data_IF_182905276684
#
_entry.id   IF_182905276684
#
_cell.length_a   1.000
_cell.length_b   1.000
_cell.length_c   1.000
_cell.angle_alpha   90.00
_cell.angle_beta   90.00
_cell.angle_gamma   90.00
#
_symmetry.space_group_name_H-M   'P 1'
#
loop_
_entity.id
_entity.type
_entity.pdbx_description
1 polymer ?
#
# COMPACT_ATOMS: atom_id res chain seq x y z
N UNK A 1 59.45 -39.58 -18.24
CA UNK A 1 58.40 -39.56 -18.13
C UNK A 1 57.52 -39.33 -16.57
N UNK A 2 57.09 -38.24 -16.46
CA UNK A 2 56.79 -37.35 -15.33
C UNK A 2 55.39 -38.38 -14.95
N UNK A 3 54.61 -38.29 -13.55
CA UNK A 3 53.69 -38.27 -13.17
C UNK A 3 53.54 -37.60 -11.83
N UNK A 4 53.95 -36.29 -11.44
CA UNK A 4 53.78 -35.18 -10.49
C UNK A 4 53.00 -35.62 -9.33
N UNK A 5 52.86 -36.12 -8.22
CA UNK A 5 51.71 -36.33 -7.28
C UNK A 5 50.84 -34.77 -7.01
N UNK A 6 49.57 -34.99 -6.58
CA UNK A 6 48.81 -33.75 -6.38
C UNK A 6 47.41 -34.18 -6.34
N UNK A 7 47.75 -34.70 -4.24
CA UNK A 7 46.26 -34.62 -3.65
C UNK A 7 45.57 -33.10 -2.77
N UNK A 8 44.19 -32.83 -3.31
CA UNK A 8 43.70 -31.91 -2.46
C UNK A 8 42.44 -32.47 -3.27
N UNK A 9 41.04 -32.02 -2.42
CA UNK A 9 40.81 -31.88 -0.95
C UNK A 9 38.72 -32.04 -1.15
N UNK A 10 38.42 -32.66 -0.07
CA UNK A 10 37.20 -32.77 0.14
C UNK A 10 36.29 -31.60 -0.13
N UNK A 11 35.17 -31.10 -0.95
CA UNK A 11 34.26 -30.52 -1.00
C UNK A 11 32.53 -31.14 -0.25
N UNK A 12 32.66 -30.35 1.19
CA UNK A 12 31.36 -30.18 1.99
C UNK A 12 31.05 -29.19 1.11
N UNK A 13 29.80 -29.36 0.37
CA UNK A 13 28.79 -28.16 0.63
C UNK A 13 27.89 -27.98 1.56
N UNK A 14 28.65 -27.34 2.11
CA UNK A 14 27.92 -26.20 3.20
C UNK A 14 26.68 -25.37 2.43
N UNK A 15 25.64 -25.94 1.87
CA UNK A 15 24.75 -24.90 1.57
C UNK A 15 24.63 -23.98 2.23
N UNK A 16 24.84 -22.87 2.06
CA UNK A 16 24.22 -21.42 2.70
C UNK A 16 22.79 -21.62 2.46
N UNK A 17 22.49 -21.68 3.83
CA UNK A 17 20.65 -21.82 3.82
C UNK A 17 20.21 -20.75 3.02
N UNK A 18 19.45 -20.48 2.00
CA UNK A 18 18.88 -20.01 1.34
C UNK A 18 18.14 -18.58 2.15
N UNK A 19 18.68 -17.35 2.44
CA UNK A 19 17.80 -16.48 3.05
C UNK A 19 16.45 -16.75 2.78
N UNK A 20 15.51 -16.87 3.77
CA UNK A 20 14.53 -16.91 3.85
C UNK A 20 13.98 -15.71 2.99
N UNK A 21 12.90 -15.74 2.01
CA UNK A 21 11.98 -14.97 1.51
C UNK A 21 11.11 -14.07 1.68
N UNK A 22 11.91 -13.09 3.00
CA UNK A 22 11.06 -11.93 3.59
C UNK A 22 10.36 -11.36 3.12
N UNK A 23 9.21 -11.72 2.35
CA UNK A 23 8.14 -10.83 2.28
C UNK A 23 8.11 -9.78 2.41
N UNK A 24 8.55 -8.35 1.65
CA UNK A 24 8.92 -7.08 2.36
C UNK A 24 7.32 -6.58 2.87
N UNK A 25 7.66 -6.06 3.88
CA UNK A 25 6.50 -5.74 4.90
C UNK A 25 5.13 -5.08 4.30
N UNK A 26 3.73 -5.10 4.74
CA UNK A 26 2.41 -5.03 3.85
C UNK A 26 2.69 -3.64 3.65
N UNK A 27 2.67 -2.62 2.40
CA UNK A 27 2.75 -1.30 2.90
C UNK A 27 0.98 -0.79 3.92
N UNK A 28 1.06 -0.26 4.79
CA UNK A 28 0.29 0.36 5.31
C UNK A 28 -0.71 1.38 4.54
N UNK A 29 -1.81 1.23 4.10
CA UNK A 29 -3.10 1.97 3.22
C UNK A 29 -2.85 3.57 3.87
N UNK A 30 -2.69 4.52 3.14
CA UNK A 30 -2.58 5.98 3.86
C UNK A 30 -3.92 6.40 4.75
N UNK A 31 -4.96 6.17 3.91
CA UNK A 31 -6.72 6.37 4.66
C UNK A 31 -6.88 5.37 5.79
N UNK A 32 -6.38 4.48 5.97
CA UNK A 32 -7.17 3.76 6.96
C UNK A 32 -6.60 3.00 8.06
N UNK A 33 -5.01 2.75 7.64
CA UNK A 33 -3.90 2.78 8.21
C UNK A 33 -3.84 1.22 8.09
N UNK A 34 -4.53 0.42 7.24
CA UNK A 34 -4.47 -1.23 7.94
C UNK A 34 -3.12 -1.91 6.52
N UNK A 35 -2.82 -2.65 6.78
CA UNK A 35 -2.09 -3.22 5.72
C UNK A 35 -2.91 -3.83 4.54
N UNK A 36 -2.13 -3.51 3.63
CA UNK A 36 -2.39 -3.49 2.07
C UNK A 36 -2.17 -4.93 2.03
N UNK A 37 -3.07 -5.74 1.27
CA UNK A 37 -3.10 -7.39 0.30
C UNK A 37 -2.05 -7.23 -0.85
N UNK A 38 -2.87 -8.01 -1.79
CA UNK A 38 -2.15 -8.29 -3.00
C UNK A 38 -2.46 -7.04 -4.01
N UNK A 39 -3.47 -6.55 -4.16
CA UNK A 39 -4.21 -5.31 -4.68
C UNK A 39 -3.87 -3.76 -4.22
N UNK A 40 -2.77 -3.39 -4.85
CA UNK A 40 -2.26 -1.78 -4.20
C UNK A 40 -2.73 -0.96 -5.36
N UNK A 41 -3.35 0.29 -4.69
CA UNK A 41 -3.53 1.92 -5.71
C UNK A 41 -2.58 2.74 -5.20
N UNK A 42 -2.13 3.19 -5.95
CA UNK A 42 -0.96 4.09 -6.05
C UNK A 42 -2.40 5.52 -6.17
N UNK A 43 -2.87 6.52 -4.90
CA UNK A 43 -3.57 7.29 -5.38
C UNK A 43 -2.74 8.98 -5.13
N UNK A 44 -3.01 9.58 -5.61
CA UNK A 44 -2.71 11.29 -5.42
C UNK A 44 -3.07 12.22 -4.54
N UNK A 45 -3.09 11.86 -3.06
CA UNK A 45 -3.52 12.97 -2.55
C UNK A 45 -3.70 14.59 -2.76
N UNK A 46 -2.88 14.97 -3.33
CA UNK A 46 -3.33 15.82 -4.22
C UNK A 46 -3.34 16.27 -5.54
N UNK A 47 -3.97 16.17 -6.46
CA UNK A 47 -4.24 16.02 -7.67
C UNK A 47 -3.60 16.93 -8.60
N UNK A 48 -2.88 16.05 -9.38
CA UNK A 48 -1.94 16.92 -10.45
C UNK A 48 -2.08 17.83 -10.89
N UNK A 49 -3.13 18.35 -11.28
CA UNK A 49 -4.02 19.39 -11.95
C UNK A 49 -3.46 21.02 -10.73
N UNK A 50 -3.50 20.18 -9.52
CA UNK A 50 -2.57 21.44 -8.47
C UNK A 50 -1.45 21.21 -8.03
N UNK A 51 -0.45 20.42 -9.08
CA UNK A 51 0.90 20.40 -8.98
C UNK A 51 1.20 19.26 -7.37
N UNK A 52 0.32 18.54 -7.55
CA UNK A 52 0.36 16.93 -6.78
C UNK A 52 1.51 16.02 -6.96
N UNK A 53 2.52 15.82 -6.40
CA UNK A 53 3.91 15.17 -7.10
C UNK A 53 3.43 13.79 -5.88
N UNK A 54 3.31 13.90 -5.19
CA UNK A 54 2.95 12.78 -3.82
C UNK A 54 1.93 11.63 -4.47
N UNK A 55 2.12 10.00 -3.85
CA UNK A 55 1.75 8.87 -4.22
C UNK A 55 1.81 8.22 -3.18
N UNK A 56 0.75 7.80 -2.25
CA UNK A 56 0.44 6.93 -1.30
C UNK A 56 -0.11 5.70 -1.93
N UNK A 57 0.10 4.53 -0.76
CA UNK A 57 -0.38 3.27 -0.93
C UNK A 57 -1.56 3.19 -0.35
N UNK A 58 -2.73 2.67 -1.22
CA UNK A 58 -3.69 2.81 -0.67
C UNK A 58 -4.92 2.07 -0.85
N UNK A 59 -6.02 1.58 -0.83
CA UNK A 59 -6.85 0.46 -1.44
C UNK A 59 -7.66 0.92 -2.31
N UNK A 60 -8.10 0.11 -3.58
CA UNK A 60 -9.14 0.49 -4.40
C UNK A 60 -10.55 1.09 -3.78
N UNK A 61 -11.06 0.40 -2.93
CA UNK A 61 -12.52 1.16 -1.75
C UNK A 61 -12.16 2.41 -1.45
N UNK A 62 -10.67 2.41 -0.48
CA UNK A 62 -10.45 3.87 0.56
C UNK A 62 -10.30 4.71 -1.17
N UNK A 63 -9.79 4.85 -2.06
CA UNK A 63 -10.04 5.76 -3.49
C UNK A 63 -10.88 5.98 -3.73
N UNK A 64 -12.34 4.93 -3.98
CA UNK A 64 -13.44 5.27 -4.37
C UNK A 64 -14.01 6.17 -3.67
N UNK A 65 -14.11 5.46 -2.43
CA UNK A 65 -14.68 6.56 -0.93
C UNK A 65 -14.36 8.11 -1.37
N UNK A 66 -12.66 8.30 -0.77
CA UNK A 66 -11.70 9.77 -0.90
C UNK A 66 -12.77 10.50 -1.86
N UNK A 67 -12.78 9.88 -3.41
CA UNK A 67 -12.98 11.29 -4.67
C UNK A 67 -14.28 11.22 -4.40
N UNK A 68 -15.56 9.90 -4.14
CA UNK A 68 -16.93 10.42 -3.81
C UNK A 68 -17.51 11.03 -2.83
N UNK A 69 -16.41 11.32 -1.90
CA UNK A 69 -17.17 12.22 -0.68
C UNK A 69 -15.94 13.32 -0.80
N UNK A 70 -14.92 13.71 -1.23
CA UNK A 70 -14.33 15.15 -1.78
C UNK A 70 -14.01 15.64 -2.87
N UNK A 71 -14.39 17.11 -3.30
CA UNK A 71 -13.82 17.36 -4.35
C UNK A 71 -12.50 17.69 -3.96
N UNK A 72 -11.87 18.08 -5.80
CA UNK A 72 -10.66 18.47 -6.12
C UNK A 72 -10.18 19.32 -5.29
N UNK A 73 -10.61 19.84 -4.94
CA UNK A 73 -10.24 21.45 -4.36
C UNK A 73 -10.44 21.33 -2.24
N UNK A 74 -11.17 20.19 -1.99
CA UNK A 74 -10.78 19.56 -0.29
C UNK A 74 -9.98 19.23 -0.27
N UNK A 75 -9.73 18.03 -1.21
CA UNK A 75 -8.12 17.28 -1.64
C UNK A 75 -6.91 18.07 -1.76
N UNK A 76 -7.07 19.35 -2.12
CA UNK A 76 -5.89 19.99 -2.56
C UNK A 76 -5.28 21.05 -1.16
N UNK A 77 -6.69 21.01 -0.12
CA UNK A 77 -6.58 22.10 0.81
C UNK A 77 -6.05 20.72 2.33
N UNK A 78 -6.54 19.37 2.23
CA UNK A 78 -5.94 18.32 2.90
C UNK A 78 -4.84 18.24 2.33
N UNK A 79 -4.64 18.04 1.25
CA UNK A 79 -2.98 17.83 1.33
C UNK A 79 -2.53 16.18 1.30
N UNK A 80 -1.43 16.26 2.18
CA UNK A 80 -1.28 15.05 2.90
C UNK A 80 -1.61 14.53 4.15
N UNK A 81 -2.13 15.11 5.07
CA UNK A 81 -2.84 15.54 6.09
C UNK A 81 -3.89 14.50 6.00
N UNK A 82 -4.02 13.52 6.63
CA UNK A 82 -4.84 12.21 6.84
C UNK A 82 -6.40 12.67 7.96
N UNK A 83 -5.54 13.45 8.95
CA UNK A 83 -6.59 13.91 9.89
C UNK A 83 -7.46 14.74 9.45
N UNK A 84 -6.64 15.49 8.80
CA UNK A 84 -8.29 16.82 8.11
C UNK A 84 -9.26 15.51 7.34
N UNK A 85 -8.91 15.01 6.41
CA UNK A 85 -9.89 13.68 5.69
C UNK A 85 -10.47 12.76 6.99
N UNK A 86 -9.77 12.36 7.49
CA UNK A 86 -10.44 12.04 9.26
C UNK A 86 -11.54 12.79 9.77
N UNK A 87 -11.49 13.84 10.15
CA UNK A 87 -12.27 15.22 10.73
C UNK A 87 -13.53 14.93 9.63
N UNK A 88 -13.84 14.62 8.62
CA UNK A 88 -15.13 14.11 7.99
C UNK A 88 -16.13 13.37 8.29
N UNK A 89 -17.10 13.40 8.95
CA UNK A 89 -17.78 12.56 9.51
C UNK A 89 -18.50 11.09 8.75
N UNK A 90 -18.72 11.46 7.53
CA UNK A 90 -18.91 10.09 6.50
C UNK A 90 -17.44 9.61 6.43
N UNK A 91 -16.29 10.59 6.28
CA UNK A 91 -14.88 9.62 5.91
C UNK A 91 -14.44 8.49 7.29
N UNK A 92 -14.74 9.18 8.36
CA UNK A 92 -14.57 8.79 9.90
C UNK A 92 -15.34 7.19 10.33
N UNK A 93 -16.72 7.43 9.85
CA UNK A 93 -18.01 6.26 9.55
C UNK A 93 -17.37 5.23 8.77
N UNK A 94 -16.29 5.50 7.61
CA UNK A 94 -16.20 4.41 6.68
C UNK A 94 -15.13 3.72 7.13
N UNK A 95 -14.08 4.45 7.62
CA UNK A 95 -12.66 4.27 8.12
C UNK A 95 -13.21 2.64 9.30
N UNK A 96 -14.03 3.34 10.67
CA UNK A 96 -14.80 2.58 11.61
C UNK A 96 -15.01 1.68 10.61
N UNK A 97 -16.12 1.43 9.59
CA UNK A 97 -16.47 0.05 9.21
C UNK A 97 -15.02 -0.75 8.29
N UNK A 98 -14.40 -0.32 7.50
CA UNK A 98 -13.62 -1.17 6.95
C UNK A 98 -12.33 -1.17 7.66
N UNK A 99 -12.58 -0.80 9.24
CA UNK A 99 -11.34 -1.85 9.95
C UNK A 99 -11.97 -2.84 10.44
N UNK A 100 -12.97 -3.34 10.11
CA UNK A 100 -13.29 -4.62 10.70
C UNK A 100 -13.30 -5.35 9.06
N UNK A 101 -12.84 -5.17 8.09
CA UNK A 101 -13.23 -6.13 7.04
C UNK A 101 -11.64 -6.36 6.71
N UNK A 102 -11.29 -7.61 5.59
CA UNK A 102 -10.32 -8.06 5.08
C UNK A 102 -9.77 -7.23 4.22
N UNK A 103 -8.12 -7.18 4.12
CA UNK A 103 -7.32 -6.05 3.63
C UNK A 103 -7.69 -6.15 1.94
N UNK A 104 -7.53 -7.31 1.52
CA UNK A 104 -8.54 -7.52 -0.17
C UNK A 104 -9.62 -7.16 -0.13
N UNK A 105 -10.32 -6.84 0.47
CA UNK A 105 -12.09 -6.22 0.64
C UNK A 105 -12.09 -5.21 -0.60
N UNK A 106 -13.02 -5.83 -1.57
CA UNK A 106 -12.85 -4.69 -3.29
C UNK A 106 -14.71 -4.61 -2.22
N UNK A 107 -15.35 -3.54 -2.60
CA UNK A 107 -16.36 -2.84 -2.98
C UNK A 107 -17.07 -1.63 -3.92
N UNK A 108 -17.80 -1.77 -4.31
CA UNK A 108 -17.92 -0.75 -5.47
C UNK A 108 -19.26 0.37 -4.69
N UNK A 109 -18.20 1.68 -4.57
CA UNK A 109 -19.18 2.49 -3.87
C UNK A 109 -20.22 3.33 -4.89
N UNK A 110 -21.59 3.39 -4.67
CA UNK A 110 -22.39 3.87 -5.70
C UNK A 110 -21.99 5.54 -5.39
N UNK A 111 -21.47 5.95 -6.53
CA UNK A 111 -21.73 7.72 -6.17
C UNK A 111 -23.12 8.04 -5.84
N UNK A 112 -23.38 8.67 -4.73
CA UNK A 112 -24.64 9.47 -4.45
C UNK A 112 -24.52 10.90 -5.01
N UNK A 113 -25.21 10.89 -6.77
CA UNK A 113 -26.03 11.36 -7.83
C UNK A 113 -26.03 12.21 -6.99
N UNK A 114 -24.86 13.59 -7.62
CA UNK A 114 -25.24 14.85 -7.87
C UNK A 114 -26.42 15.58 -8.28
#
# INVERSE_FOLDING_TARGET
MARKHAKRGGWTDDEPEAAEDEAPPPVPCWLCGRPTGTTIVWHHPVPKSRGGRDVVPMHGICQQTLIANFTNSELQRAGLDVDVLLAHPPIRKFVDWVANKDPDFTASVTKKGR
#
